data_IF_490129195198
#
_entry.id   IF_490129195198
#
_cell.length_a   1.000
_cell.length_b   1.000
_cell.length_c   1.000
_cell.angle_alpha   90.00
_cell.angle_beta   90.00
_cell.angle_gamma   90.00
#
_symmetry.space_group_name_H-M   'P 1'
#
loop_
_entity.id
_entity.type
_entity.pdbx_description
1 polymer ?
#
# COMPACT_ATOMS: atom_id res chain seq x y z
N UNK A 1 28.07 51.99 -26.17
CA UNK A 1 28.08 53.52 -26.46
C UNK A 1 27.85 52.56 -28.43
N UNK A 2 27.62 53.78 -29.25
CA UNK A 2 26.90 53.56 -30.58
C UNK A 2 25.26 52.97 -30.38
N UNK A 3 24.25 53.42 -30.67
CA UNK A 3 23.92 54.41 -31.86
C UNK A 3 22.29 54.74 -31.20
N UNK A 4 21.76 56.21 -31.12
CA UNK A 4 21.34 56.89 -31.75
C UNK A 4 20.67 56.41 -33.05
N UNK A 5 19.35 56.78 -33.24
CA UNK A 5 17.92 57.79 -32.86
C UNK A 5 17.20 58.01 -33.83
N UNK A 6 16.22 58.76 -33.34
CA UNK A 6 15.54 59.43 -34.40
C UNK A 6 14.07 59.16 -34.98
N UNK A 7 12.99 58.89 -35.21
CA UNK A 7 12.67 60.72 -35.11
C UNK A 7 11.09 60.55 -34.76
N UNK A 8 10.68 61.37 -34.12
CA UNK A 8 8.61 62.03 -34.55
C UNK A 8 7.83 62.32 -33.25
N UNK A 9 7.77 62.58 -32.49
CA UNK A 9 6.08 63.46 -32.50
C UNK A 9 5.41 62.87 -31.21
N UNK A 10 5.05 62.80 -29.97
CA UNK A 10 4.65 64.17 -29.32
C UNK A 10 3.23 63.92 -29.10
N UNK A 11 2.65 63.86 -28.23
CA UNK A 11 1.73 64.64 -27.25
C UNK A 11 2.10 64.26 -26.09
N UNK A 12 2.79 65.03 -25.03
CA UNK A 12 2.16 65.73 -23.44
C UNK A 12 1.39 64.79 -22.82
N UNK A 13 2.38 64.16 -21.35
CA UNK A 13 2.94 65.23 -20.44
C UNK A 13 2.06 65.26 -19.30
N UNK A 14 2.13 65.21 -17.88
CA UNK A 14 1.58 66.09 -16.42
C UNK A 14 0.37 64.92 -15.90
N UNK A 15 -0.34 64.82 -14.86
CA UNK A 15 0.71 64.76 -14.02
C UNK A 15 0.04 64.78 -12.61
N UNK A 16 0.28 63.75 -11.80
CA UNK A 16 0.13 63.89 -10.06
C UNK A 16 -1.30 64.12 -9.59
N UNK A 17 -1.63 62.96 -8.74
CA UNK A 17 -2.33 62.89 -7.09
C UNK A 17 -2.92 64.22 -6.88
N UNK A 18 -4.71 63.32 -5.92
CA UNK A 18 -4.53 64.54 -4.71
C UNK A 18 -5.66 64.59 -4.90
N UNK A 19 -6.82 64.29 -3.95
CA UNK A 19 -7.88 64.46 -3.15
C UNK A 19 -9.40 65.62 -3.55
N UNK A 20 -10.51 64.52 -2.95
CA UNK A 20 -11.80 64.95 -2.42
C UNK A 20 -12.65 65.89 -3.37
N UNK A 21 -13.83 64.45 -3.25
CA UNK A 21 -15.10 64.88 -2.63
C UNK A 21 -16.12 64.25 -3.35
N UNK A 22 -17.10 64.10 -2.61
CA UNK A 22 -18.28 63.16 -2.62
C UNK A 22 -19.17 63.89 -3.17
N UNK A 23 -20.00 63.31 -3.98
CA UNK A 23 -21.54 63.48 -4.40
C UNK A 23 -22.02 61.92 -4.03
N UNK A 24 -23.37 61.78 -3.26
CA UNK A 24 -24.76 61.29 -3.20
C UNK A 24 -25.47 61.87 -4.03
N UNK A 25 -25.95 61.10 -5.15
CA UNK A 25 -27.71 61.45 -5.78
C UNK A 25 -27.92 60.47 -6.39
N UNK A 26 -29.00 59.36 -6.15
CA UNK A 26 -29.77 58.62 -6.94
C UNK A 26 -30.34 58.72 -8.57
N UNK A 27 -30.07 58.47 -9.46
CA UNK A 27 -31.80 57.82 -10.09
C UNK A 27 -31.10 56.43 -11.07
N UNK A 28 -31.95 55.36 -10.76
CA UNK A 28 -33.08 54.43 -11.87
C UNK A 28 -31.82 52.96 -12.36
N UNK A 29 -32.30 51.90 -12.27
CA UNK A 29 -32.21 50.70 -12.89
C UNK A 29 -32.56 51.06 -14.10
N UNK A 30 -31.92 50.11 -15.66
CA UNK A 30 -31.79 49.95 -16.35
C UNK A 30 -32.44 48.39 -16.58
N UNK A 31 -34.13 48.45 -16.43
CA UNK A 31 -34.88 47.25 -16.07
C UNK A 31 -34.48 46.23 -17.39
N UNK A 32 -33.75 46.86 -18.67
CA UNK A 32 -33.85 45.77 -19.41
C UNK A 32 -32.88 45.31 -19.84
N UNK A 33 -31.32 45.55 -19.51
CA UNK A 33 -30.39 44.84 -19.04
C UNK A 33 -30.74 43.33 -18.79
N UNK A 34 -30.95 43.40 -17.59
CA UNK A 34 -31.15 42.64 -16.13
C UNK A 34 -31.73 41.66 -16.81
N UNK A 35 -32.96 41.85 -18.12
CA UNK A 35 -33.73 40.90 -18.45
C UNK A 35 -33.16 39.73 -19.52
N UNK A 36 -32.26 40.44 -19.87
CA UNK A 36 -31.16 39.75 -21.36
C UNK A 36 -30.50 38.80 -20.50
N UNK A 37 -29.70 39.61 -19.33
CA UNK A 37 -28.39 38.50 -18.99
C UNK A 37 -29.26 37.50 -17.93
N UNK A 38 -30.43 37.55 -17.51
CA UNK A 38 -30.76 36.27 -16.59
C UNK A 38 -31.46 35.61 -17.57
N UNK A 39 -31.73 35.87 -18.84
CA UNK A 39 -32.30 35.14 -19.36
C UNK A 39 -30.77 34.24 -20.28
N UNK A 40 -30.18 34.79 -20.63
CA UNK A 40 -29.07 33.94 -20.55
C UNK A 40 -28.31 32.97 -19.60
N UNK A 41 -28.07 33.42 -18.44
CA UNK A 41 -28.33 33.00 -17.50
C UNK A 41 -28.69 31.56 -17.30
N UNK A 42 -30.02 31.40 -17.53
CA UNK A 42 -30.71 30.65 -16.97
C UNK A 42 -30.68 29.62 -18.10
N UNK A 43 -30.52 30.05 -19.25
CA UNK A 43 -30.25 28.70 -20.55
C UNK A 43 -28.90 28.30 -20.61
N UNK A 44 -27.76 28.78 -19.73
CA UNK A 44 -26.40 28.44 -19.74
C UNK A 44 -26.56 27.78 -18.49
N UNK A 45 -27.63 27.31 -17.25
CA UNK A 45 -27.70 27.20 -16.15
C UNK A 45 -28.61 25.79 -16.55
N UNK A 46 -29.28 25.83 -17.63
CA UNK A 46 -30.62 24.78 -18.07
C UNK A 46 -29.48 23.79 -18.85
N UNK A 47 -28.65 24.33 -19.46
CA UNK A 47 -27.93 23.84 -20.31
C UNK A 47 -26.50 22.84 -19.75
N UNK A 48 -26.17 23.18 -18.51
CA UNK A 48 -25.52 22.75 -17.35
C UNK A 48 -26.19 21.55 -16.99
N UNK A 49 -27.57 21.07 -16.76
CA UNK A 49 -28.48 20.18 -16.21
C UNK A 49 -28.81 19.11 -16.65
N UNK A 50 -28.72 19.53 -18.31
CA UNK A 50 -28.55 18.67 -19.18
C UNK A 50 -27.51 17.29 -19.42
N UNK A 51 -26.74 17.72 -18.53
CA UNK A 51 -25.20 16.54 -19.43
C UNK A 51 -25.13 15.34 -18.05
N UNK A 52 -25.86 15.13 -16.99
CA UNK A 52 -25.64 13.68 -16.97
C UNK A 52 -26.30 12.02 -17.07
N UNK A 53 -25.44 11.64 -18.56
CA UNK A 53 -25.79 10.85 -19.25
C UNK A 53 -24.49 9.82 -19.68
N UNK A 54 -23.19 10.28 -19.83
CA UNK A 54 -21.94 9.71 -19.84
C UNK A 54 -20.80 9.02 -18.87
N UNK A 55 -21.60 8.94 -17.75
CA UNK A 55 -20.88 7.43 -16.54
C UNK A 55 -21.63 6.78 -17.22
N UNK A 56 -21.45 5.78 -17.53
CA UNK A 56 -21.85 4.75 -18.09
C UNK A 56 -22.06 3.63 -17.09
N UNK A 57 -22.99 3.27 -15.82
CA UNK A 57 -23.13 2.47 -14.88
C UNK A 57 -22.27 1.32 -15.69
N UNK A 58 -21.00 1.16 -15.59
CA UNK A 58 -20.84 -0.33 -15.97
C UNK A 58 -20.94 -1.12 -14.70
N UNK A 59 -21.80 -2.17 -15.07
CA UNK A 59 -23.01 -3.18 -13.95
C UNK A 59 -21.68 -3.73 -13.07
N UNK A 60 -21.15 -3.65 -11.94
CA UNK A 60 -20.42 -4.44 -11.48
C UNK A 60 -20.68 -5.75 -11.45
N UNK A 61 -20.05 -6.56 -12.54
CA UNK A 61 -20.18 -7.96 -13.21
C UNK A 61 -18.94 -8.20 -11.27
N UNK A 62 -20.18 -8.71 -10.95
CA UNK A 62 -20.31 -9.78 -10.11
C UNK A 62 -21.26 -10.70 -10.60
N UNK A 63 -20.48 -11.57 -11.34
CA UNK A 63 -21.68 -12.29 -12.46
C UNK A 63 -21.67 -13.62 -11.41
N UNK A 64 -22.57 -14.04 -10.98
CA UNK A 64 -23.14 -15.28 -10.53
C UNK A 64 -23.15 -16.23 -11.61
N UNK A 65 -22.43 -17.39 -12.02
CA UNK A 65 -22.53 -17.79 -13.13
C UNK A 65 -21.00 -17.65 -14.23
N UNK A 66 -20.26 -16.70 -13.83
CA UNK A 66 -18.92 -16.64 -15.12
C UNK A 66 -18.53 -18.23 -14.79
N UNK A 67 -18.46 -18.75 -15.66
CA UNK A 67 -18.37 -20.06 -16.57
C UNK A 67 -16.90 -20.13 -16.34
N UNK A 68 -16.00 -20.86 -16.45
CA UNK A 68 -14.47 -21.13 -16.55
C UNK A 68 -14.82 -21.17 -18.05
N UNK A 69 -13.89 -20.48 -18.69
CA UNK A 69 -13.77 -20.79 -20.35
C UNK A 69 -13.65 -22.55 -20.87
N UNK A 70 -14.23 -22.94 -22.22
CA UNK A 70 -14.34 -24.69 -21.89
C UNK A 70 -12.54 -24.08 -22.29
N UNK A 71 -11.93 -24.94 -21.06
CA UNK A 71 -10.44 -25.76 -21.87
C UNK A 71 -10.60 -26.75 -23.06
N UNK A 72 -10.40 -26.97 -24.33
CA UNK A 72 -10.01 -27.48 -25.17
C UNK A 72 -8.27 -28.49 -24.44
N UNK A 73 -8.46 -29.54 -24.09
CA UNK A 73 -6.99 -30.26 -23.87
C UNK A 73 -6.15 -29.12 -23.99
N UNK A 74 -5.61 -28.53 -22.35
CA UNK A 74 -4.80 -27.96 -21.97
C UNK A 74 -3.25 -28.93 -21.73
N UNK A 75 -2.28 -29.02 -21.94
CA UNK A 75 -1.41 -30.07 -21.68
C UNK A 75 -1.64 -30.28 -20.78
N UNK A 76 -1.25 -31.57 -19.78
CA UNK A 76 -1.27 -31.89 -18.78
C UNK A 76 0.27 -30.83 -17.73
N UNK A 77 1.15 -31.12 -19.05
CA UNK A 77 2.44 -30.47 -18.22
C UNK A 77 1.79 -28.74 -18.33
N UNK A 78 1.35 -27.79 -18.72
CA UNK A 78 0.59 -26.70 -18.56
C UNK A 78 0.11 -26.58 -16.93
N UNK A 79 -0.74 -27.69 -16.62
CA UNK A 79 -1.65 -28.10 -15.47
C UNK A 79 -0.49 -28.19 -14.27
N UNK A 80 0.44 -29.11 -14.42
CA UNK A 80 1.65 -29.31 -13.49
C UNK A 80 2.17 -28.35 -13.29
N UNK A 81 2.61 -27.59 -14.33
CA UNK A 81 3.58 -26.46 -13.63
C UNK A 81 2.31 -25.34 -12.96
N UNK A 82 1.35 -24.95 -13.47
CA UNK A 82 0.68 -24.42 -12.35
C UNK A 82 0.71 -24.93 -10.87
N UNK A 83 0.40 -25.76 -11.09
CA UNK A 83 0.31 -26.89 -9.40
C UNK A 83 1.74 -26.25 -8.60
N UNK A 84 2.84 -26.79 -9.68
CA UNK A 84 4.07 -26.34 -9.13
C UNK A 84 4.52 -24.57 -8.63
N UNK A 85 3.92 -23.92 -9.46
CA UNK A 85 3.80 -22.34 -9.57
C UNK A 85 3.14 -22.01 -8.09
N UNK A 86 2.26 -22.41 -7.70
CA UNK A 86 0.99 -21.97 -6.49
C UNK A 86 1.96 -22.70 -5.87
N UNK A 87 1.91 -24.05 -5.86
CA UNK A 87 2.75 -24.45 -4.23
C UNK A 87 4.56 -23.43 -3.77
N UNK A 88 4.86 -23.27 -4.68
CA UNK A 88 6.63 -22.55 -4.76
C UNK A 88 6.10 -20.78 -4.44
N UNK A 89 5.15 -20.27 -4.68
CA UNK A 89 4.78 -18.58 -4.49
C UNK A 89 3.85 -19.07 -2.79
N UNK A 90 3.09 -20.40 -2.86
CA UNK A 90 2.63 -19.97 -1.28
C UNK A 90 3.32 -20.98 -0.63
N UNK A 91 3.92 -21.21 -0.44
CA UNK A 91 4.59 -22.24 0.35
C UNK A 91 6.04 -22.10 0.44
N UNK A 92 6.74 -21.71 -0.77
CA UNK A 92 8.54 -21.30 -0.54
C UNK A 92 8.99 -22.51 -1.09
N UNK A 93 7.89 -23.61 -1.47
CA UNK A 93 8.43 -25.15 -2.02
C UNK A 93 8.19 -25.62 -3.16
N UNK A 94 8.94 -26.70 -3.97
CA UNK A 94 8.02 -27.82 -4.82
C UNK A 94 6.75 -28.89 -4.28
N UNK A 95 6.04 -28.88 -4.77
CA UNK A 95 5.10 -29.99 -4.71
C UNK A 95 5.46 -31.54 -4.16
N UNK A 96 5.58 -32.16 -3.37
CA UNK A 96 6.06 -33.45 -3.90
C UNK A 96 4.95 -34.65 -4.58
N UNK A 97 6.12 -35.13 -5.19
CA UNK A 97 5.19 -36.25 -6.11
C UNK A 97 3.96 -36.35 -6.03
N UNK A 98 3.37 -37.40 -4.95
CA UNK A 98 2.34 -37.09 -4.70
C UNK A 98 1.38 -35.93 -4.50
N UNK A 99 1.70 -34.73 -4.09
CA UNK A 99 0.76 -33.65 -3.95
C UNK A 99 0.68 -33.54 -5.45
N UNK A 100 1.95 -32.91 -5.99
CA UNK A 100 1.84 -33.17 -7.74
C UNK A 100 0.42 -33.43 -8.43
N UNK A 101 1.02 -35.14 -8.45
CA UNK A 101 -0.40 -36.04 -8.96
C UNK A 101 -1.64 -35.46 -8.72
N UNK A 102 -1.67 -35.69 -7.74
CA UNK A 102 -3.25 -35.27 -6.83
C UNK A 102 -3.87 -34.13 -7.15
N UNK A 103 -3.17 -33.21 -6.98
CA UNK A 103 -3.65 -31.94 -7.31
C UNK A 103 -3.75 -31.54 -8.54
N UNK A 104 -3.21 -31.62 -9.63
CA UNK A 104 -2.91 -31.91 -11.39
C UNK A 104 -4.04 -32.85 -11.60
N UNK A 105 -4.69 -33.75 -11.14
CA UNK A 105 -5.56 -34.80 -11.68
C UNK A 105 -6.82 -34.48 -10.85
N UNK A 106 -6.89 -32.97 -9.91
CA UNK A 106 -8.45 -33.06 -9.43
C UNK A 106 -8.37 -31.39 -10.11
N UNK A 107 -7.74 -31.10 -10.87
CA UNK A 107 -7.92 -29.61 -11.57
C UNK A 107 -8.29 -29.84 -12.95
N UNK A 108 -7.52 -31.02 -13.85
CA UNK A 108 -8.22 -31.72 -14.43
C UNK A 108 -9.28 -32.32 -14.74
N UNK A 109 -9.69 -33.00 -13.80
CA UNK A 109 -11.19 -33.63 -13.64
C UNK A 109 -12.17 -32.81 -13.61
N UNK A 110 -12.23 -31.19 -12.66
CA UNK A 110 -13.03 -30.63 -12.41
C UNK A 110 -12.86 -29.20 -13.87
N UNK A 111 -12.26 -29.54 -15.05
CA UNK A 111 -12.00 -28.66 -16.06
C UNK A 111 -11.46 -27.58 -15.56
N UNK A 112 -10.13 -27.34 -15.00
CA UNK A 112 -9.59 -26.63 -14.11
C UNK A 112 -10.73 -25.08 -14.27
N UNK A 113 -11.91 -25.56 -13.50
CA UNK A 113 -12.63 -24.20 -13.52
C UNK A 113 -12.12 -23.43 -12.12
N UNK A 114 -12.91 -22.29 -11.69
CA UNK A 114 -11.74 -21.16 -10.79
C UNK A 114 -12.27 -21.78 -9.54
N UNK A 115 -13.74 -22.62 -9.43
CA UNK A 115 -14.18 -23.16 -8.10
C UNK A 115 -12.72 -23.80 -7.44
N UNK A 116 -12.76 -25.21 -8.59
CA UNK A 116 -11.23 -25.66 -7.98
C UNK A 116 -9.50 -25.10 -7.75
N UNK A 117 -9.68 -24.28 -8.72
CA UNK A 117 -8.78 -23.67 -8.71
C UNK A 117 -8.59 -22.78 -7.38
N UNK A 118 -9.37 -21.81 -6.65
CA UNK A 118 -10.03 -21.22 -5.12
C UNK A 118 -9.54 -22.54 -4.23
N UNK A 119 -10.36 -23.67 -4.15
CA UNK A 119 -10.06 -24.88 -3.28
C UNK A 119 -8.55 -25.36 -3.32
N UNK A 120 -7.61 -25.14 -4.42
CA UNK A 120 -6.58 -25.53 -4.37
C UNK A 120 -5.79 -24.49 -3.26
N UNK A 121 -5.88 -23.15 -3.83
CA UNK A 121 -5.27 -21.82 -2.98
C UNK A 121 -5.61 -22.07 -1.24
N UNK A 122 -6.93 -22.01 -1.20
CA UNK A 122 -7.90 -22.26 0.17
C UNK A 122 -7.56 -23.66 1.13
N UNK A 123 -7.05 -24.68 1.04
CA UNK A 123 -6.38 -25.68 1.10
C UNK A 123 -5.01 -25.47 1.36
N UNK A 124 -3.53 -24.64 0.51
CA UNK A 124 -2.70 -24.42 0.90
C UNK A 124 -2.63 -23.04 1.71
N UNK A 125 -3.33 -22.38 1.72
CA UNK A 125 -3.32 -21.18 2.93
C UNK A 125 -3.92 -21.67 4.16
N UNK A 126 -4.94 -22.52 4.51
CA UNK A 126 -5.71 -22.67 5.43
C UNK A 126 -5.58 -24.12 6.01
N UNK A 127 -5.20 -25.26 5.65
CA UNK A 127 -5.33 -26.32 5.87
C UNK A 127 -4.33 -26.57 7.03
N UNK A 128 -5.11 -26.89 7.99
CA UNK A 128 -4.05 -27.53 9.55
C UNK A 128 -3.82 -29.06 9.05
N UNK A 129 -4.02 -29.73 7.81
CA UNK A 129 -3.74 -31.22 7.95
C UNK A 129 -2.35 -31.31 7.74
N UNK A 130 -2.09 -32.45 8.75
CA UNK A 130 -0.71 -32.78 9.01
C UNK A 130 -0.25 -33.41 7.90
N UNK A 131 1.27 -32.70 7.57
CA UNK A 131 1.97 -32.72 6.68
C UNK A 131 3.48 -33.07 6.73
N UNK A 132 3.92 -34.14 6.55
CA UNK A 132 5.57 -34.54 7.29
C UNK A 132 6.79 -33.23 7.27
N UNK A 133 6.23 -32.69 6.07
CA UNK A 133 7.57 -31.94 5.67
C UNK A 133 7.24 -30.51 5.91
N UNK A 134 5.93 -30.00 6.68
CA UNK A 134 5.87 -28.80 6.73
C UNK A 134 5.01 -28.59 8.15
N UNK A 135 4.91 -29.90 8.89
CA UNK A 135 3.61 -29.93 9.62
C UNK A 135 2.48 -29.48 9.48
N UNK A 136 2.24 -28.70 8.71
CA UNK A 136 0.73 -28.17 8.05
C UNK A 136 1.08 -26.88 6.94
N UNK A 137 0.07 -27.16 5.92
CA UNK A 137 0.37 -26.10 4.87
C UNK A 137 0.17 -24.70 5.11
N UNK A 138 -0.86 -24.63 6.17
CA UNK A 138 -1.16 -23.12 6.81
C UNK A 138 0.05 -22.80 7.91
N UNK A 139 1.04 -23.67 7.91
CA UNK A 139 2.23 -23.49 8.72
C UNK A 139 2.89 -22.81 8.30
N UNK A 140 3.55 -23.62 6.94
CA UNK A 140 4.05 -23.30 5.72
C UNK A 140 3.54 -22.04 5.26
N UNK A 141 2.54 -21.89 4.77
CA UNK A 141 2.48 -19.83 4.48
C UNK A 141 2.47 -19.07 4.98
N UNK A 142 2.16 -19.42 6.50
CA UNK A 142 2.61 -17.96 7.17
C UNK A 142 4.16 -17.79 7.40
N UNK A 143 4.64 -18.52 7.73
CA UNK A 143 6.16 -19.03 7.74
C UNK A 143 7.03 -18.53 6.22
N UNK A 144 6.48 -18.68 5.39
CA UNK A 144 6.83 -18.63 4.02
C UNK A 144 6.37 -16.89 3.84
N UNK A 145 5.33 -16.46 4.03
CA UNK A 145 4.90 -15.10 4.00
C UNK A 145 5.87 -14.48 4.75
N UNK A 146 5.95 -14.71 6.22
CA UNK A 146 7.60 -13.95 7.22
C UNK A 146 8.59 -14.09 6.51
N UNK A 147 8.96 -14.94 6.10
CA UNK A 147 10.27 -14.73 5.20
C UNK A 147 10.39 -14.02 3.93
N UNK A 148 9.53 -14.15 2.92
CA UNK A 148 9.06 -12.86 2.11
C UNK A 148 8.77 -11.57 2.33
N UNK A 149 8.57 -11.32 3.40
CA UNK A 149 8.13 -10.23 4.26
C UNK A 149 9.71 -9.33 4.72
N UNK A 150 10.34 -10.39 5.32
CA UNK A 150 11.52 -10.24 5.47
C UNK A 150 12.70 -9.90 4.84
N UNK A 151 12.28 -10.13 3.70
CA UNK A 151 13.42 -10.32 2.53
C UNK A 151 12.91 -8.63 1.80
N UNK A 152 12.11 -8.16 2.01
CA UNK A 152 11.33 -6.55 1.53
C UNK A 152 12.07 -6.18 2.46
N UNK A 153 11.61 -6.08 3.77
CA UNK A 153 11.92 -5.14 4.47
C UNK A 153 13.10 -4.99 5.73
N UNK A 154 13.90 -5.65 5.79
CA UNK A 154 15.07 -6.07 6.61
C UNK A 154 16.07 -7.09 5.77
N UNK A 155 15.78 -7.19 4.78
CA UNK A 155 17.08 -7.55 3.66
C UNK A 155 17.09 -9.02 4.15
N UNK A 156 15.90 -9.90 4.70
CA UNK A 156 16.07 -10.90 5.29
C UNK A 156 17.03 -11.72 5.87
N UNK A 157 16.77 -10.77 6.77
CA UNK A 157 17.58 -11.16 8.39
C UNK A 157 16.92 -12.18 8.76
N UNK A 158 18.08 -12.97 9.62
CA UNK A 158 18.05 -14.29 10.37
C UNK A 158 17.07 -13.99 11.60
N UNK A 159 16.58 -14.74 12.18
CA UNK A 159 15.78 -14.52 13.53
C UNK A 159 17.39 -14.41 14.49
N UNK A 160 18.67 -15.00 14.10
CA UNK A 160 19.74 -14.52 15.04
C UNK A 160 19.85 -13.64 14.85
N UNK A 161 20.33 -13.20 13.51
CA UNK A 161 20.41 -11.55 13.47
C UNK A 161 19.42 -10.69 14.31
N UNK A 162 17.97 -10.62 14.33
CA UNK A 162 17.11 -10.18 15.33
C UNK A 162 17.36 -10.40 16.51
N UNK A 163 17.96 -11.34 16.74
CA UNK A 163 17.81 -11.73 18.30
C UNK A 163 19.42 -11.06 18.87
N UNK A 164 20.58 -11.02 18.04
CA UNK A 164 21.61 -10.88 18.54
C UNK A 164 21.62 -9.11 18.57
N UNK A 165 20.50 -8.58 18.28
CA UNK A 165 19.86 -6.99 18.44
C UNK A 165 19.52 -6.99 19.90
N UNK A 166 19.33 -7.65 20.54
CA UNK A 166 18.46 -7.44 21.55
C UNK A 166 19.75 -7.56 23.41
N UNK A 167 20.74 -8.14 22.51
CA UNK A 167 22.04 -8.32 23.26
C UNK A 167 22.50 -6.95 23.93
N UNK A 168 23.34 -5.85 23.09
CA UNK A 168 23.37 -4.84 23.39
C UNK A 168 22.21 -3.97 24.40
N UNK A 169 20.78 -4.06 24.03
CA UNK A 169 20.21 -3.57 24.85
C UNK A 169 19.60 -3.87 25.92
N UNK A 170 19.56 -5.17 26.08
CA UNK A 170 19.51 -6.24 27.89
C UNK A 170 20.95 -4.74 28.58
N UNK A 171 21.86 -5.31 28.08
CA UNK A 171 23.32 -4.53 28.87
C UNK A 171 23.37 -3.12 29.13
N UNK A 172 23.15 -2.49 28.13
CA UNK A 172 22.48 -1.29 28.85
C UNK A 172 21.41 -0.62 29.91
N UNK A 173 20.31 -1.51 29.58
CA UNK A 173 19.20 -1.88 30.44
C UNK A 173 19.62 -2.18 32.20
N UNK A 174 20.95 -3.27 32.13
CA UNK A 174 21.27 -3.60 33.41
C UNK A 174 22.18 -2.42 34.00
N UNK A 175 23.14 -1.59 33.11
CA UNK A 175 23.84 -0.44 33.47
C UNK A 175 23.00 0.28 34.33
N UNK A 176 21.48 0.57 33.76
CA UNK A 176 20.73 1.88 34.38
C UNK A 176 20.36 1.19 35.44
N UNK A 177 19.62 0.10 36.15
CA UNK A 177 19.18 -0.46 36.73
C UNK A 177 20.29 -0.50 38.00
N UNK A 178 21.79 -0.74 37.78
CA UNK A 178 22.68 -0.95 38.28
C UNK A 178 22.88 0.41 39.23
N UNK A 179 23.08 1.29 37.97
CA UNK A 179 23.10 2.75 38.65
C UNK A 179 21.96 3.31 39.22
N UNK A 180 20.58 2.65 39.33
CA UNK A 180 19.19 3.03 40.35
C UNK A 180 18.58 3.83 39.36
N UNK A 181 19.17 4.76 37.78
CA UNK A 181 18.76 5.38 37.38
C UNK A 181 17.09 4.54 36.18
N UNK A 182 16.13 4.29 36.86
CA UNK A 182 15.11 3.78 36.41
C UNK A 182 14.12 4.41 35.86
N UNK A 183 14.14 5.83 35.56
CA UNK A 183 13.41 6.76 35.61
C UNK A 183 13.54 7.76 34.47
N UNK A 184 15.25 7.47 33.27
CA UNK A 184 15.65 7.80 32.68
C UNK A 184 14.76 7.74 31.20
N UNK A 185 14.74 8.95 30.37
CA UNK A 185 14.34 8.77 29.15
C UNK A 185 15.20 7.57 28.27
N UNK A 186 16.48 7.06 28.42
CA UNK A 186 17.03 6.51 27.91
C UNK A 186 16.85 5.10 28.20
N UNK A 187 16.04 4.83 29.84
CA UNK A 187 15.76 3.70 29.99
C UNK A 187 14.41 2.96 29.66
N UNK A 188 13.62 4.10 29.46
CA UNK A 188 12.06 3.78 28.33
C UNK A 188 12.51 3.55 27.30
N UNK A 189 13.78 4.14 26.53
CA UNK A 189 13.71 4.25 25.35
C UNK A 189 14.75 2.93 25.19
N UNK A 190 15.07 2.07 26.21
CA UNK A 190 15.88 0.97 25.96
C UNK A 190 14.76 -0.05 25.72
N UNK A 191 13.64 -0.30 27.21
CA UNK A 191 12.30 -0.75 27.24
C UNK A 191 12.06 -0.16 25.82
N UNK A 192 11.50 0.32 25.30
CA UNK A 192 10.74 0.37 23.83
C UNK A 192 11.24 -0.40 22.79
N UNK A 193 12.72 -0.10 22.98
CA UNK A 193 13.40 -1.00 21.39
C UNK A 193 13.40 -2.33 21.61
N UNK A 194 13.84 -2.88 23.20
CA UNK A 194 13.25 -4.33 23.39
C UNK A 194 12.34 -4.72 22.78
N UNK A 195 10.96 -4.12 23.21
CA UNK A 195 9.76 -4.61 23.04
C UNK A 195 9.49 -4.73 21.19
N UNK A 196 9.90 -3.39 21.01
CA UNK A 196 9.77 -3.47 19.22
C UNK A 196 10.29 -4.92 18.59
N UNK A 197 11.61 -5.18 18.81
CA UNK A 197 12.23 -6.53 17.92
C UNK A 197 11.82 -7.88 18.83
N UNK A 198 11.02 -7.73 20.57
CA UNK A 198 10.49 -8.65 20.62
C UNK A 198 8.86 -8.38 19.69
N UNK A 199 8.06 -7.56 19.19
CA UNK A 199 6.78 -7.61 18.19
C UNK A 199 7.59 -7.94 16.97
N UNK A 200 8.74 -7.55 16.87
CA UNK A 200 8.73 -8.22 15.44
C UNK A 200 9.13 -9.83 15.17
N UNK A 201 9.88 -10.16 16.36
CA UNK A 201 9.94 -11.70 16.55
C UNK A 201 8.71 -12.82 16.88
N UNK A 202 7.56 -11.73 17.18
CA UNK A 202 6.68 -12.38 17.53
C UNK A 202 5.67 -12.46 16.17
N UNK A 203 6.27 -11.94 15.64
CA UNK A 203 4.63 -11.22 14.51
C UNK A 203 4.11 -12.70 13.38
N UNK A 204 5.26 -13.50 13.16
CA UNK A 204 5.04 -14.42 12.60
C UNK A 204 3.80 -15.66 12.82
N UNK A 205 3.98 -15.49 14.16
CA UNK A 205 3.17 -16.77 15.01
C UNK A 205 1.46 -15.85 15.16
N UNK A 206 1.83 -14.61 15.87
CA UNK A 206 0.53 -13.48 16.17
C UNK A 206 -0.37 -13.69 14.72
N UNK A 207 0.42 -13.27 13.72
CA UNK A 207 -0.37 -13.04 12.37
C UNK A 207 -1.22 -14.65 12.03
N UNK A 208 -0.45 -15.55 12.21
CA UNK A 208 -1.33 -17.22 11.95
C UNK A 208 -1.94 -17.46 13.26
N UNK A 209 -2.50 -17.17 14.27
CA UNK A 209 -3.46 -17.16 14.94
C UNK A 209 -4.32 -15.76 14.74
N UNK A 210 -3.96 -14.93 13.89
CA UNK A 210 -5.37 -13.63 12.98
C UNK A 210 -5.09 -12.63 15.15
N UNK A 211 -4.27 -12.46 15.63
CA UNK A 211 -4.10 -11.88 16.37
C UNK A 211 -3.76 -10.13 15.91
N UNK A 212 -2.94 -10.21 14.99
CA UNK A 212 -2.64 -8.90 13.83
C UNK A 212 -3.21 -9.28 12.66
N UNK A 213 -3.35 -8.43 11.93
CA UNK A 213 -3.64 -8.24 10.69
C UNK A 213 -2.16 -7.74 10.00
N UNK A 214 -2.37 -8.34 8.54
CA UNK A 214 -1.33 -7.34 7.79
C UNK A 214 -0.42 -6.36 8.13
N UNK A 215 -1.62 -4.89 8.41
CA UNK A 215 -1.08 -3.63 8.43
C UNK A 215 -0.25 -3.79 9.78
N UNK A 216 -1.09 -4.29 11.17
CA UNK A 216 0.25 -4.43 11.88
C UNK A 216 1.10 -5.33 11.79
N UNK A 217 1.35 -6.53 10.69
CA UNK A 217 2.30 -7.19 10.58
C UNK A 217 3.48 -6.01 9.93
N UNK A 218 2.77 -5.29 9.00
CA UNK A 218 3.94 -4.84 7.97
C UNK A 218 4.30 -3.56 8.69
N UNK A 219 3.44 -3.69 10.26
CA UNK A 219 3.91 -1.98 11.06
C UNK A 219 4.80 -2.93 11.56
N UNK A 220 5.58 -3.61 12.19
CA UNK A 220 6.32 -4.31 13.02
C UNK A 220 7.40 -4.52 11.90
N UNK A 221 7.87 -4.78 10.93
CA UNK A 221 8.59 -5.27 10.06
C UNK A 221 9.35 -3.37 9.48
N UNK A 222 8.66 -2.36 9.79
CA UNK A 222 9.40 -1.30 9.39
C UNK A 222 9.95 -0.82 10.67
N UNK A 223 9.20 -0.84 12.03
CA UNK A 223 9.11 -0.64 13.65
C UNK A 223 10.30 -1.30 14.60
N UNK A 224 11.76 -1.49 13.83
CA UNK A 224 12.15 -2.03 14.57
C UNK A 224 13.75 -1.51 14.34
N UNK A 225 14.92 -1.70 15.68
CA UNK A 225 16.43 -1.30 15.22
C UNK A 225 16.91 -1.55 14.22
N UNK A 226 16.41 -3.25 13.24
CA UNK A 226 16.93 -4.22 12.25
C UNK A 226 17.00 -3.18 11.27
N UNK A 227 15.49 -2.21 10.53
CA UNK A 227 14.88 -1.78 9.69
C UNK A 227 15.65 -0.18 9.90
N UNK A 228 15.96 -0.08 10.89
CA UNK A 228 16.78 1.47 11.05
C UNK A 228 18.04 1.74 10.98
N UNK A 229 18.67 0.38 11.41
CA UNK A 229 20.22 -0.14 11.05
C UNK A 229 20.58 0.12 9.44
N UNK A 230 19.84 -1.15 8.68
CA UNK A 230 19.59 -0.95 7.26
C UNK A 230 19.75 0.45 6.19
N UNK A 231 19.01 1.20 6.99
CA UNK A 231 18.48 2.68 6.38
C UNK A 231 19.43 3.62 6.63
N UNK A 232 20.10 3.30 8.14
CA UNK A 232 21.15 4.51 8.97
C UNK A 232 20.91 5.59 9.33
N UNK A 233 19.96 6.37 8.41
CA UNK A 233 19.77 7.36 9.02
C UNK A 233 18.24 7.90 8.47
N UNK A 234 17.30 9.07 9.12
CA UNK A 234 16.04 9.39 8.98
C UNK A 234 15.89 9.56 7.15
N UNK A 235 16.92 10.35 5.92
CA UNK A 235 16.45 10.32 5.01
C UNK A 235 16.34 8.89 4.37
N UNK A 236 16.99 8.24 4.48
CA UNK A 236 16.93 7.04 4.01
C UNK A 236 15.81 5.98 4.45
N UNK A 237 15.54 6.25 5.61
CA UNK A 237 14.19 5.72 6.44
C UNK A 237 12.85 6.73 5.66
N UNK A 238 13.00 7.44 5.44
CA UNK A 238 11.27 7.89 5.00
C UNK A 238 11.62 7.45 3.66
N UNK A 239 12.49 7.53 2.75
CA UNK A 239 12.43 6.77 1.30
C UNK A 239 12.52 5.20 1.10
N UNK A 240 12.88 4.68 2.28
CA UNK A 240 12.75 2.93 1.92
C UNK A 240 10.76 3.12 3.00
N UNK A 241 10.95 3.66 3.73
CA UNK A 241 8.94 3.47 3.99
C UNK A 241 8.54 3.66 2.99
N UNK A 242 8.47 4.92 2.00
CA UNK A 242 7.54 4.78 1.22
C UNK A 242 7.91 3.80 -0.12
N UNK A 243 8.98 3.56 -0.18
CA UNK A 243 9.30 1.79 -1.21
C UNK A 243 8.92 0.74 -1.10
N UNK A 244 9.31 0.41 0.30
CA UNK A 244 9.09 -0.84 1.12
C UNK A 244 7.42 -0.66 1.21
N UNK A 245 6.43 0.41 1.49
CA UNK A 245 4.94 -0.09 2.23
C UNK A 245 4.02 0.36 1.04
N UNK A 246 4.84 1.02 -0.13
CA UNK A 246 3.87 1.43 -1.53
C UNK A 246 4.27 1.81 -2.76
N UNK A 247 5.70 1.02 -2.75
CA UNK A 247 6.40 0.69 -4.34
C UNK A 247 6.68 1.94 -5.21
N UNK A 248 7.00 3.35 -4.38
CA UNK A 248 6.98 4.69 -5.09
C UNK A 248 7.92 5.19 -4.07
N UNK A 249 8.58 6.23 -4.45
CA UNK A 249 9.29 7.15 -3.87
C UNK A 249 8.35 8.32 -3.34
N UNK A 250 8.42 8.94 -2.34
CA UNK A 250 8.12 9.92 -1.80
C UNK A 250 7.96 11.56 -2.88
N UNK A 251 6.92 12.25 -2.52
CA UNK A 251 7.00 13.61 -3.25
C UNK A 251 7.86 14.27 -2.45
N UNK A 252 8.16 15.47 -3.03
CA UNK A 252 9.04 16.68 -1.79
C UNK A 252 8.19 17.29 -0.55
N UNK A 253 7.25 17.09 -0.79
CA UNK A 253 5.61 17.78 0.48
C UNK A 253 6.47 16.25 1.34
N UNK A 254 5.88 15.44 0.87
CA UNK A 254 6.02 13.69 1.51
C UNK A 254 6.75 13.67 2.33
N UNK A 255 8.04 13.69 1.44
CA UNK A 255 9.36 13.65 2.39
C UNK A 255 9.46 14.55 3.05
N UNK A 256 9.52 15.77 3.01
CA UNK A 256 9.76 16.95 3.64
C UNK A 256 8.84 16.81 5.04
N UNK A 257 7.58 16.27 4.82
CA UNK A 257 7.05 16.08 6.31
C UNK A 257 6.89 15.00 6.99
N UNK A 258 7.52 13.92 6.31
CA UNK A 258 7.91 12.59 7.35
C UNK A 258 9.18 12.72 7.74
N UNK A 259 9.95 13.54 6.56
CA UNK A 259 11.67 13.48 7.69
C UNK A 259 11.66 14.70 8.69
N UNK A 260 10.59 15.55 9.00
CA UNK A 260 10.49 16.39 10.31
C UNK A 260 9.84 15.67 11.24
N UNK A 261 9.33 14.58 10.87
CA UNK A 261 8.60 13.51 12.62
C UNK A 261 9.57 12.77 12.50
N UNK A 262 10.18 11.90 11.71
CA UNK A 262 11.28 11.11 12.05
C UNK A 262 12.20 11.43 12.71
N UNK A 263 13.29 12.94 12.11
CA UNK A 263 14.46 13.29 12.28
C UNK A 263 13.93 14.18 13.48
N UNK A 264 13.35 15.22 13.50
CA UNK A 264 13.28 16.40 14.59
C UNK A 264 12.01 16.20 15.74
N UNK A 265 11.15 14.77 15.84
CA UNK A 265 10.21 14.58 16.16
C UNK A 265 9.00 15.90 16.55
N UNK A 266 9.32 16.43 15.26
CA UNK A 266 8.18 18.35 14.89
C UNK A 266 7.07 17.36 14.64
N UNK A 267 5.96 18.52 14.65
CA UNK A 267 5.06 18.47 14.63
C UNK A 267 4.66 18.59 13.24
N UNK A 268 4.10 17.84 12.19
CA UNK A 268 3.96 17.98 10.65
C UNK A 268 2.25 17.19 10.29
N UNK A 269 2.10 17.18 8.98
CA UNK A 269 0.93 16.23 8.38
C UNK A 269 1.18 15.55 6.94
N UNK A 270 0.94 14.21 7.27
CA UNK A 270 0.98 13.64 6.02
C UNK A 270 -0.45 12.91 5.37
N UNK A 271 -0.31 13.18 4.71
CA UNK A 271 -2.16 12.25 3.85
C UNK A 271 -3.28 12.61 5.43
N UNK A 272 -3.09 14.20 5.52
CA UNK A 272 -4.21 14.69 6.51
C UNK A 272 -4.28 14.57 7.81
N UNK A 273 -3.20 13.44 8.11
CA UNK A 273 -2.91 13.62 9.46
C UNK A 273 -1.90 14.06 10.08
N UNK A 274 -2.20 14.47 11.47
CA UNK A 274 -1.10 15.07 11.87
C UNK A 274 -0.05 13.93 13.15
N UNK A 275 1.25 13.98 12.55
CA UNK A 275 2.22 13.38 13.44
C UNK A 275 3.12 14.30 13.82
N UNK A 276 4.22 13.82 14.60
CA UNK A 276 5.03 14.34 15.89
C UNK A 276 6.08 13.53 16.20
N UNK A 277 6.44 12.32 15.53
CA UNK A 277 7.54 11.26 16.62
C UNK A 277 7.51 10.28 14.79
N UNK A 278 8.71 9.67 14.74
CA UNK A 278 8.99 8.24 14.25
C UNK A 278 7.76 7.49 14.16
N UNK A 279 7.20 6.79 15.71
CA UNK A 279 6.07 6.03 15.71
C UNK A 279 5.01 6.79 15.16
N UNK A 280 4.75 7.80 15.42
CA UNK A 280 3.27 8.39 14.83
C UNK A 280 3.60 8.63 12.99
N UNK A 281 4.74 8.79 12.97
CA UNK A 281 5.14 8.77 11.32
C UNK A 281 4.30 7.46 10.61
N UNK A 282 5.22 5.92 11.42
CA UNK A 282 4.97 4.69 10.92
C UNK A 282 3.56 4.43 10.84
N UNK A 283 2.77 4.97 12.44
CA UNK A 283 1.22 4.89 12.30
C UNK A 283 0.13 5.20 11.41
N UNK A 284 0.71 6.24 10.77
CA UNK A 284 0.34 7.17 9.42
C UNK A 284 0.38 6.69 8.37
N UNK A 285 1.69 6.06 7.90
CA UNK A 285 2.00 5.67 6.83
C UNK A 285 1.26 4.00 6.83
N UNK A 286 1.14 3.07 8.06
CA UNK A 286 0.29 2.23 7.98
C UNK A 286 -0.65 1.86 7.52
N UNK A 287 -1.68 3.25 8.24
CA UNK A 287 -3.05 3.31 8.29
C UNK A 287 -3.42 4.41 6.95
N UNK A 288 -2.71 4.43 6.19
CA UNK A 288 -3.45 5.02 5.01
C UNK A 288 -3.90 4.43 3.72
N UNK A 289 -4.49 5.52 2.94
CA UNK A 289 -5.14 4.60 1.82
C UNK A 289 -4.10 3.81 1.02
N UNK A 290 -3.06 4.28 0.61
CA UNK A 290 -1.41 4.42 0.02
C UNK A 290 -1.06 3.05 0.38
N UNK A 291 -1.10 2.62 1.90
CA UNK A 291 -0.85 1.58 2.57
C UNK A 291 -1.45 0.04 1.80
N UNK A 292 -2.92 0.31 1.19
CA UNK A 292 -3.65 -1.01 0.80
C UNK A 292 -3.31 -0.93 -0.71
N UNK A 293 -3.35 -0.10 -1.47
CA UNK A 293 -3.08 0.11 -2.95
C UNK A 293 -1.58 -0.76 -2.73
N UNK A 294 -0.99 -0.89 -1.88
CA UNK A 294 0.93 -0.93 -1.87
C UNK A 294 1.01 -2.41 -1.72
N UNK A 295 -0.16 -2.71 -0.99
CA UNK A 295 -0.30 -4.24 -0.67
C UNK A 295 -0.85 -5.08 -1.96
N UNK A 296 -1.48 -4.57 -2.34
CA UNK A 296 -2.40 -4.86 -3.92
C UNK A 296 -0.96 -5.22 -4.71
N UNK A 297 -0.32 -3.79 -4.82
CA UNK A 297 0.78 -4.12 -5.86
C UNK A 297 1.65 -5.10 -5.60
N UNK A 298 2.18 -5.41 -4.08
CA UNK A 298 2.75 -6.14 -4.17
C UNK A 298 2.71 -7.51 -4.62
N UNK A 299 1.25 -7.89 -4.25
CA UNK A 299 0.77 -9.04 -4.75
C UNK A 299 0.83 -9.77 -6.18
N UNK A 300 0.58 -8.65 -6.98
CA UNK A 300 0.74 -8.29 -8.30
C UNK A 300 2.22 -8.72 -8.49
N UNK A 301 2.71 -8.12 -8.13
CA UNK A 301 4.52 -7.76 -8.37
C UNK A 301 5.31 -9.58 -7.94
N UNK A 302 4.80 -9.79 -7.04
CA UNK A 302 5.32 -11.81 -6.75
C UNK A 302 4.93 -12.80 -7.40
N UNK A 303 2.80 -12.16 -7.34
CA UNK A 303 2.79 -13.36 -8.35
C UNK A 303 2.80 -13.41 -9.67
N UNK A 304 2.98 -11.91 -10.61
CA UNK A 304 2.33 -12.02 -11.84
C UNK A 304 3.90 -11.08 -12.45
N UNK A 305 4.92 -10.83 -11.38
CA UNK A 305 6.11 -9.98 -11.78
C UNK A 305 5.77 -8.68 -12.54
N UNK A 306 4.56 -7.86 -12.17
CA UNK A 306 4.23 -6.78 -13.23
C UNK A 306 3.46 -5.76 -12.20
N UNK A 307 3.08 -4.47 -12.08
CA UNK A 307 2.34 -3.68 -11.66
C UNK A 307 1.06 -4.06 -11.71
N UNK A 308 -0.32 -4.12 -11.05
CA UNK A 308 -1.67 -4.27 -11.26
C UNK A 308 -1.88 -2.54 -12.10
N UNK A 309 -2.72 -3.04 -13.01
CA UNK A 309 -3.69 -1.91 -14.03
C UNK A 309 -4.71 -1.40 -13.05
N UNK A 310 -5.31 0.02 -12.96
CA UNK A 310 -5.90 0.46 -12.30
C UNK A 310 -7.28 -0.16 -12.29
N UNK A 311 -7.56 -0.86 -13.17
CA UNK A 311 -9.14 -1.46 -13.06
C UNK A 311 -8.99 -2.84 -11.50
N UNK A 312 -7.68 -3.83 -11.67
CA UNK A 312 -7.49 -4.45 -11.11
C UNK A 312 -7.69 -3.94 -9.82
N UNK A 313 -6.90 -3.08 -9.08
CA UNK A 313 -6.49 -2.17 -7.93
C UNK A 313 -8.26 -1.78 -7.73
N UNK A 314 -9.08 -1.13 -8.57
CA UNK A 314 -10.87 -0.89 -8.23
C UNK A 314 -11.20 -1.92 -7.59
N UNK A 315 -10.99 -3.20 -8.38
CA UNK A 315 -11.30 -4.04 -7.78
C UNK A 315 -11.53 -4.85 -6.67
N UNK A 316 -10.26 -4.84 -6.24
CA UNK A 316 -9.43 -5.43 -4.75
C UNK A 316 -9.70 -4.24 -3.42
N UNK A 317 -9.61 -3.34 -3.92
CA UNK A 317 -8.98 -2.40 -2.77
C UNK A 317 -10.23 -2.04 -2.09
N UNK A 318 -11.42 -2.10 -2.38
CA UNK A 318 -12.91 -1.76 -1.44
C UNK A 318 -12.95 -2.96 -0.36
N UNK A 319 -12.66 -4.11 -1.02
CA UNK A 319 -12.63 -5.49 0.13
C UNK A 319 -11.45 -5.15 1.22
N UNK A 320 -10.61 -5.34 0.14
CA UNK A 320 -8.90 -5.49 1.04
C UNK A 320 -8.88 -4.28 2.32
N UNK A 321 -10.17 -3.29 1.97
CA UNK A 321 -9.81 -1.74 3.08
C UNK A 321 -10.76 -2.08 4.04
N UNK A 322 -11.75 -3.41 3.86
CA UNK A 322 -12.76 -3.51 4.61
C UNK A 322 -12.05 -5.10 5.60
N UNK A 323 -11.80 -5.66 5.15
CA UNK A 323 -11.28 -7.13 5.91
C UNK A 323 -10.16 -7.31 5.96
N UNK A 324 -9.17 -6.71 5.38
CA UNK A 324 -7.23 -6.44 5.69
C UNK A 324 -7.07 -8.20 5.36
N UNK A 325 -7.78 -8.79 4.29
CA UNK A 325 -7.63 -10.12 3.73
C UNK A 325 -6.83 -10.05 2.86
N UNK A 326 -5.40 -10.36 3.05
CA UNK A 326 -4.37 -10.16 1.69
C UNK A 326 -4.55 -11.44 1.50
N UNK A 327 -4.70 -12.93 2.10
CA UNK A 327 -4.84 -14.17 1.45
C UNK A 327 -6.29 -13.98 -0.02
N UNK A 328 -6.91 -13.64 0.74
CA UNK A 328 -7.91 -12.82 -0.25
C UNK A 328 -7.50 -12.50 -1.97
N UNK A 329 -6.73 -11.16 -1.72
CA UNK A 329 -5.77 -10.66 -2.97
C UNK A 329 -4.86 -11.61 -4.03
N UNK A 330 -4.36 -12.48 -2.96
CA UNK A 330 -3.02 -13.91 -3.33
C UNK A 330 -4.47 -14.86 -4.09
N UNK A 331 -5.32 -15.11 -3.69
CA UNK A 331 -6.44 -16.18 -4.18
C UNK A 331 -6.99 -15.26 -5.30
N UNK A 332 -7.32 -14.02 -5.77
CA UNK A 332 -8.26 -13.51 -6.69
C UNK A 332 -7.05 -13.59 -8.03
N UNK A 333 -5.48 -13.35 -7.28
CA UNK A 333 -4.55 -13.65 -8.24
C UNK A 333 -4.32 -14.77 -9.18
N UNK A 334 -4.30 -15.57 -8.00
CA UNK A 334 -3.59 -17.49 -8.58
C UNK A 334 -4.65 -17.85 -9.30
N UNK A 335 -6.16 -17.31 -9.57
CA UNK A 335 -7.51 -18.15 -9.40
C UNK A 335 -6.98 -17.89 -11.41
N UNK A 336 -6.66 -17.04 -11.80
CA UNK A 336 -7.05 -16.18 -13.19
C UNK A 336 -6.26 -17.03 -14.40
N UNK A 337 -6.11 -17.07 -15.44
CA UNK A 337 -5.64 -17.56 -16.59
C UNK A 337 -4.77 -16.89 -16.74
N UNK A 338 -4.31 -15.40 -16.82
CA UNK A 338 -2.85 -15.17 -16.56
C UNK A 338 -2.11 -15.85 -15.80
N UNK A 339 -2.13 -16.00 -14.74
CA UNK A 339 -1.44 -16.68 -13.77
C UNK A 339 -1.14 -18.12 -14.29
N UNK A 340 -1.89 -18.58 -14.40
CA UNK A 340 -1.91 -20.21 -14.75
C UNK A 340 -1.28 -20.43 -16.32
N UNK A 341 -0.92 -19.06 -17.40
CA UNK A 341 -0.76 -19.61 -18.54
C UNK A 341 -1.95 -20.30 -19.42
N UNK A 342 -3.02 -19.95 -19.20
CA UNK A 342 -3.70 -21.07 -19.49
C UNK A 342 -4.69 -20.80 -21.21
N UNK A 343 -4.30 -19.42 -21.32
CA UNK A 343 -4.97 -18.34 -22.42
C UNK A 343 -4.35 -19.29 -24.00
#
# INVERSE_FOLDING_TARGET
>A
MWLNGNNLAECTKFAFAYYLRGYFFYLYPNIGIMSMCKRLFFLFCLGWLLLPAACKKQEIIDIPGNQSPYYHEIPTLIVSNYVNKVFIDLLGREPTDEELAAETAALQTAGLAFDARDALVEKLQNSNQFVPVDSSYRRAYYRWFYEQSKARFIEGASIDAINEELGPLYFGLSLLVAQADTASAEYFGLLEAIEDLNRLIGADTLYQQGVIDIIEFSRRMVDNAVYDKINMNSFNFVNATFDDLYHRFPTQNEFNQGYAMVEFSDTAQLFGQTGFSKNTYIHIMTNSSEMYEGMIIWAYQTLLARKPTTQEVYALLPQFKSDHNFKAIQKAIIRTDEYGHFD
#
